data_IF_963038597445
#
_entry.id   IF_963038597445
#
_cell.length_a   1.000
_cell.length_b   1.000
_cell.length_c   1.000
_cell.angle_alpha   90.00
_cell.angle_beta   90.00
_cell.angle_gamma   90.00
#
_symmetry.space_group_name_H-M   'P 1'
#
loop_
_entity.id
_entity.type
_entity.pdbx_description
1 polymer ?
#
# COMPACT_ATOMS: atom_id res chain seq x y z
N UNK A 1 -40.19 46.72 9.63
CA UNK A 1 -38.85 46.35 10.09
C UNK A 1 -38.70 45.06 10.89
N UNK A 2 -38.98 44.18 9.44
CA UNK A 2 -39.05 42.54 9.66
C UNK A 2 -37.40 42.11 9.37
N UNK A 3 -37.43 41.29 10.69
CA UNK A 3 -36.03 40.52 10.82
C UNK A 3 -35.87 39.36 9.60
N UNK A 4 -34.81 39.70 9.11
CA UNK A 4 -34.68 38.12 8.08
C UNK A 4 -33.31 37.53 8.86
N UNK A 5 -34.57 36.49 9.43
CA UNK A 5 -33.65 35.13 10.40
C UNK A 5 -32.84 34.16 9.10
N UNK A 6 -30.87 34.94 9.38
CA UNK A 6 -30.25 34.17 8.41
C UNK A 6 -30.27 32.62 8.46
N UNK A 7 -30.72 32.11 7.67
CA UNK A 7 -30.68 29.89 8.07
C UNK A 7 -29.38 30.72 7.97
N UNK A 8 -28.16 30.29 8.67
CA UNK A 8 -26.74 30.05 8.67
C UNK A 8 -26.85 28.07 8.67
N UNK A 9 -26.82 27.89 7.02
CA UNK A 9 -26.72 26.86 6.30
C UNK A 9 -25.31 26.54 6.74
N UNK A 10 -24.76 25.55 7.58
CA UNK A 10 -23.63 24.96 7.87
C UNK A 10 -22.45 24.72 7.13
N UNK A 11 -21.54 25.67 7.14
CA UNK A 11 -20.53 25.30 5.98
C UNK A 11 -20.33 23.94 5.54
N UNK A 12 -20.41 23.63 4.50
CA UNK A 12 -19.73 22.57 3.89
C UNK A 12 -18.68 22.16 4.14
N UNK A 13 -18.26 21.38 5.14
CA UNK A 13 -16.77 21.35 5.16
C UNK A 13 -15.94 20.60 4.02
N UNK A 14 -15.34 21.36 3.22
CA UNK A 14 -14.61 21.36 1.99
C UNK A 14 -14.09 19.45 2.57
N UNK A 15 -14.24 18.45 1.02
CA UNK A 15 -14.01 17.29 1.46
C UNK A 15 -13.28 16.79 0.19
N UNK A 16 -12.54 15.77 0.63
CA UNK A 16 -11.85 15.50 -0.30
C UNK A 16 -11.40 13.79 -0.49
N UNK A 17 -11.54 13.33 -1.51
CA UNK A 17 -12.27 12.08 -1.89
C UNK A 17 -10.69 11.09 -1.53
N UNK A 18 -10.87 10.11 -1.17
CA UNK A 18 -9.62 9.12 -0.78
C UNK A 18 -8.91 8.91 -2.54
N UNK A 19 -7.80 8.98 -2.98
CA UNK A 19 -7.13 8.29 -3.67
C UNK A 19 -7.81 6.84 -3.94
N UNK A 20 -7.72 5.98 -3.43
CA UNK A 20 -8.42 4.56 -4.26
C UNK A 20 -9.57 4.40 -4.68
N UNK A 21 -10.45 5.47 -4.09
CA UNK A 21 -11.76 5.65 -4.53
C UNK A 21 -12.53 6.80 -5.41
N UNK A 22 -11.44 6.84 -6.32
CA UNK A 22 -11.57 7.93 -7.45
C UNK A 22 -12.24 7.54 -8.62
N UNK A 23 -13.87 8.13 -8.50
CA UNK A 23 -14.86 8.11 -9.24
C UNK A 23 -16.15 7.41 -8.57
N UNK A 24 -15.95 6.99 -7.22
CA UNK A 24 -17.52 6.88 -6.22
C UNK A 24 -17.86 7.49 -6.60
N UNK A 25 -19.46 7.48 -6.77
CA UNK A 25 -20.68 8.61 -6.47
C UNK A 25 -20.36 9.60 -5.41
N UNK A 26 -20.30 10.96 -6.07
CA UNK A 26 -20.10 12.13 -4.60
C UNK A 26 -21.41 11.58 -3.60
N UNK A 27 -21.03 12.17 -2.38
CA UNK A 27 -21.92 12.09 -1.09
C UNK A 27 -21.71 10.62 -0.67
N UNK A 28 -20.84 9.75 -1.18
CA UNK A 28 -20.44 8.56 -0.23
C UNK A 28 -19.42 8.88 1.07
N UNK A 29 -19.85 9.17 2.21
CA UNK A 29 -19.57 10.07 3.34
C UNK A 29 -19.96 8.08 4.80
N UNK A 30 -18.55 8.27 5.38
CA UNK A 30 -18.75 6.91 6.50
C UNK A 30 -17.64 6.51 6.52
N UNK A 31 -17.66 5.35 7.77
CA UNK A 31 -16.26 4.29 7.08
C UNK A 31 -16.67 3.57 6.02
N UNK A 32 -15.55 3.03 5.39
CA UNK A 32 -15.76 1.91 4.62
C UNK A 32 -14.91 1.14 4.55
N UNK A 33 -15.23 -0.43 3.69
CA UNK A 33 -14.29 -1.56 4.36
C UNK A 33 -13.81 -1.38 2.78
N UNK A 34 -12.50 -1.37 2.23
CA UNK A 34 -11.50 -1.63 1.36
C UNK A 34 -10.64 -2.99 1.35
N UNK A 35 -11.35 -3.31 0.54
CA UNK A 35 -10.75 -5.36 0.62
C UNK A 35 -9.40 -4.86 -0.98
N UNK A 36 -8.20 -5.38 -0.63
CA UNK A 36 -6.74 -5.66 -1.33
C UNK A 36 -6.28 -6.35 -1.18
N UNK A 37 -6.37 -7.40 -2.16
CA UNK A 37 -5.53 -8.32 -2.73
C UNK A 37 -4.07 -8.22 -3.37
N UNK A 38 -3.11 -8.68 -2.41
CA UNK A 38 -1.43 -8.33 -2.70
C UNK A 38 -1.08 -9.77 -2.87
N UNK A 39 -0.67 -9.52 -4.30
CA UNK A 39 0.16 -11.20 -5.01
C UNK A 39 1.71 -11.27 -4.46
N UNK A 40 1.83 -12.47 -3.00
CA UNK A 40 3.31 -12.34 -2.91
C UNK A 40 4.14 -13.22 -3.64
N UNK A 41 5.73 -13.04 -3.73
CA UNK A 41 6.24 -13.71 -4.57
C UNK A 41 6.50 -15.47 -4.14
N UNK A 42 6.96 -16.38 -5.26
CA UNK A 42 6.73 -17.71 -4.91
C UNK A 42 8.16 -17.72 -4.10
N UNK A 43 7.58 -18.98 -2.66
CA UNK A 43 8.82 -18.84 -1.90
C UNK A 43 9.59 -19.79 -2.26
N UNK A 44 10.99 -19.55 -2.84
CA UNK A 44 11.57 -20.39 -2.96
C UNK A 44 12.18 -21.70 -1.42
N UNK A 45 11.54 -22.72 -1.64
CA UNK A 45 11.79 -23.90 -1.01
C UNK A 45 13.09 -23.93 -0.98
N UNK A 46 13.94 -23.60 0.12
CA UNK A 46 15.60 -24.24 -0.11
C UNK A 46 15.68 -25.29 -0.05
N UNK A 47 15.55 -26.76 -1.25
CA UNK A 47 15.53 -27.46 -0.57
C UNK A 47 17.10 -28.51 0.14
N UNK A 48 16.68 -28.42 1.28
CA UNK A 48 17.98 -29.10 2.03
C UNK A 48 18.33 -30.62 1.29
N UNK A 49 19.20 -30.42 0.47
CA UNK A 49 20.06 -31.21 -0.41
C UNK A 49 21.08 -30.41 -1.46
N UNK A 50 22.48 -29.70 -0.91
CA UNK A 50 23.45 -29.65 -1.99
C UNK A 50 24.61 -28.98 -1.13
N UNK A 51 25.13 -29.72 -0.44
CA UNK A 51 26.08 -29.78 0.56
C UNK A 51 27.98 -28.28 -0.13
N UNK A 52 28.31 -27.89 0.81
CA UNK A 52 29.54 -27.73 1.18
C UNK A 52 30.31 -26.93 -0.51
N UNK A 53 30.44 -25.39 -0.73
CA UNK A 53 31.97 -24.99 -1.01
C UNK A 53 32.16 -23.71 -0.65
N UNK A 54 33.59 -23.23 -0.23
CA UNK A 54 33.36 -21.89 0.59
C UNK A 54 33.64 -21.30 -0.54
N UNK A 55 32.98 -19.50 -0.51
CA UNK A 55 33.39 -18.70 -1.56
C UNK A 55 32.22 -17.22 -0.97
N UNK A 56 33.41 -16.62 -0.68
CA UNK A 56 32.75 -15.00 -0.27
C UNK A 56 31.87 -14.40 -1.42
N UNK A 57 30.82 -14.82 -1.40
CA UNK A 57 29.83 -13.57 -2.12
C UNK A 57 29.11 -12.34 -1.57
N UNK A 58 30.02 -11.15 -1.80
CA UNK A 58 29.22 -10.47 -2.06
C UNK A 58 27.83 -9.76 -2.27
N UNK A 59 27.52 -8.70 -1.19
CA UNK A 59 25.93 -8.20 -1.17
C UNK A 59 25.33 -7.91 -2.67
N UNK A 60 25.71 -8.70 -3.48
CA UNK A 60 24.88 -8.34 -5.28
C UNK A 60 23.59 -8.76 -4.81
N UNK A 61 23.16 -7.78 -5.29
CA UNK A 61 21.58 -7.33 -5.65
C UNK A 61 21.74 -8.55 -7.00
N UNK A 62 20.89 -9.97 -6.56
CA UNK A 62 21.03 -10.58 -8.17
C UNK A 62 20.29 -9.88 -9.81
N UNK A 63 21.82 -9.69 -10.26
CA UNK A 63 22.21 -9.09 -11.33
C UNK A 63 22.10 -9.11 -12.37
N UNK A 64 20.39 -9.88 -12.17
CA UNK A 64 20.13 -10.35 -13.63
C UNK A 64 18.38 -9.93 -13.74
N UNK A 65 17.62 -9.05 -13.22
CA UNK A 65 15.96 -8.79 -13.32
C UNK A 65 16.41 -7.23 -14.07
N UNK A 66 16.90 -7.29 -15.73
CA UNK A 66 17.16 -6.22 -16.30
C UNK A 66 15.54 -5.54 -16.15
N UNK A 67 15.43 -4.38 -15.95
CA UNK A 67 13.83 -3.55 -16.31
C UNK A 67 15.27 -2.76 -17.34
N UNK A 68 13.64 -2.34 -18.05
CA UNK A 68 13.66 -1.40 -19.20
C UNK A 68 13.41 0.12 -18.98
N UNK A 69 13.93 0.86 -18.91
CA UNK A 69 13.66 2.29 -18.71
C UNK A 69 12.75 2.79 -19.87
N UNK A 70 11.73 3.40 -19.74
CA UNK A 70 11.04 4.11 -21.12
C UNK A 70 11.72 5.76 -21.26
N UNK A 71 11.58 6.66 -22.21
CA UNK A 71 12.05 7.64 -22.61
C UNK A 71 11.87 8.81 -21.22
N UNK A 72 10.92 8.70 -20.66
CA UNK A 72 11.12 9.64 -19.25
C UNK A 72 11.75 8.70 -17.95
N UNK A 73 12.45 7.65 -18.18
CA UNK A 73 13.18 6.96 -17.00
C UNK A 73 12.64 6.35 -16.21
N UNK A 74 11.07 6.32 -16.08
CA UNK A 74 10.21 5.17 -15.56
C UNK A 74 10.55 3.65 -16.05
N UNK A 75 10.43 3.08 -14.70
CA UNK A 75 10.41 1.44 -15.19
C UNK A 75 9.50 1.20 -16.08
N UNK A 76 9.98 0.07 -17.22
CA UNK A 76 8.45 -0.51 -17.81
C UNK A 76 8.46 -1.91 -17.55
N UNK A 77 7.73 -2.21 -16.75
CA UNK A 77 7.31 -3.33 -16.05
C UNK A 77 6.22 -4.29 -16.72
N UNK A 78 6.33 -5.22 -16.94
CA UNK A 78 5.75 -6.41 -17.90
C UNK A 78 4.81 -6.60 -16.75
N UNK A 79 3.51 -6.72 -17.81
CA UNK A 79 2.45 -7.37 -16.90
C UNK A 79 2.74 -8.91 -16.32
N UNK A 80 2.15 -8.94 -15.41
CA UNK A 80 2.41 -10.80 -14.95
C UNK A 80 1.16 -11.09 -15.32
N UNK A 81 1.87 -12.41 -16.28
CA UNK A 81 0.86 -13.09 -17.30
C UNK A 81 0.22 -14.72 -16.59
N UNK A 82 0.73 -15.12 -15.42
CA UNK A 82 0.26 -16.11 -14.34
C UNK A 82 -0.19 -15.53 -13.07
N UNK A 83 -1.40 -16.60 -12.55
CA UNK A 83 -1.88 -15.97 -11.57
C UNK A 83 -0.88 -16.33 -10.64
N UNK A 84 -0.20 -15.72 -9.03
CA UNK A 84 0.24 -15.88 -7.98
C UNK A 84 -0.33 -16.99 -7.74
N UNK A 85 0.52 -17.92 -6.92
CA UNK A 85 0.35 -19.04 -6.06
C UNK A 85 0.29 -18.40 -4.70
N UNK A 86 0.56 -17.74 -4.59
CA UNK A 86 -0.15 -16.53 -2.68
C UNK A 86 -0.52 -15.59 -2.92
N UNK A 87 -1.38 -15.25 -2.02
CA UNK A 87 -2.20 -14.04 -1.63
C UNK A 87 -1.83 -13.06 -0.29
N UNK A 88 -2.02 -12.17 0.27
CA UNK A 88 -2.25 -11.70 1.08
C UNK A 88 -3.68 -10.86 0.87
N UNK A 89 -4.58 -10.99 1.67
CA UNK A 89 -5.92 -10.08 1.82
C UNK A 89 -5.66 -9.19 2.83
N UNK A 90 -5.79 -7.54 2.75
CA UNK A 90 -5.42 -7.12 3.05
C UNK A 90 -7.31 -6.30 3.36
N UNK A 91 -7.63 -5.97 4.46
CA UNK A 91 -9.01 -5.22 4.50
C UNK A 91 -8.77 -4.07 5.45
N UNK A 92 -9.00 -2.72 5.03
CA UNK A 92 -8.71 -1.58 5.23
C UNK A 92 -10.25 -0.98 5.97
N UNK A 93 -10.50 -0.67 6.43
CA UNK A 93 -11.58 0.59 7.15
C UNK A 93 -11.20 1.98 7.35
N UNK A 94 -11.95 2.55 6.52
CA UNK A 94 -10.89 3.97 5.96
C UNK A 94 -12.59 5.08 5.84
N UNK A 95 -12.64 6.20 5.55
CA UNK A 95 -13.59 6.82 5.02
C UNK A 95 -13.16 7.54 3.49
N UNK A 96 -14.47 7.22 2.95
CA UNK A 96 -13.87 7.53 1.27
C UNK A 96 -13.48 8.85 0.99
N UNK A 97 -13.80 9.88 1.85
CA UNK A 97 -13.97 11.53 1.90
C UNK A 97 -14.09 12.18 3.57
N UNK A 98 -13.06 12.76 3.40
CA UNK A 98 -12.32 13.75 4.59
C UNK A 98 -12.30 15.01 4.07
N UNK A 99 -12.51 15.78 5.23
CA UNK A 99 -12.34 17.33 5.43
C UNK A 99 -10.93 17.12 5.45
N UNK A 100 -9.70 18.05 4.81
CA UNK A 100 -8.46 18.45 4.33
C UNK A 100 -7.77 18.03 6.04
N UNK A 101 -8.06 18.70 6.89
CA UNK A 101 -7.28 18.38 7.90
C UNK A 101 -7.42 16.77 8.69
N UNK A 102 -8.28 15.91 7.92
CA UNK A 102 -8.38 14.47 8.45
C UNK A 102 -7.80 13.25 6.96
N UNK A 103 -7.38 14.23 6.05
CA UNK A 103 -6.54 13.74 4.60
C UNK A 103 -5.78 12.24 4.97
N UNK A 104 -4.89 12.63 6.53
CA UNK A 104 -3.94 11.52 6.72
C UNK A 104 -5.16 9.98 7.44
N UNK A 105 -5.89 10.35 7.54
CA UNK A 105 -7.17 9.24 7.80
C UNK A 105 -7.41 8.52 6.46
N UNK A 106 -7.02 8.58 5.06
CA UNK A 106 -7.24 7.79 3.61
C UNK A 106 -6.13 7.29 3.68
N UNK A 107 -6.57 5.94 3.06
CA UNK A 107 -5.29 5.32 2.07
C UNK A 107 -5.06 5.91 1.07
N UNK A 108 -3.47 6.01 1.05
CA UNK A 108 -3.24 6.36 0.13
C UNK A 108 -2.46 5.13 -1.07
N UNK A 109 -2.63 5.38 -2.45
CA UNK A 109 -1.36 4.82 -3.29
C UNK A 109 -0.23 4.44 -3.15
N UNK A 110 0.73 5.21 -2.60
CA UNK A 110 1.86 5.46 -2.00
C UNK A 110 1.78 4.04 -0.95
N UNK A 111 1.07 3.97 -0.20
CA UNK A 111 1.25 3.25 1.22
C UNK A 111 1.04 1.62 0.43
N UNK A 112 0.31 1.33 -0.44
CA UNK A 112 0.04 0.00 -0.79
C UNK A 112 1.01 -0.51 -1.52
N UNK A 113 1.76 0.72 -2.48
CA UNK A 113 3.14 0.37 -3.28
C UNK A 113 3.99 -0.10 -2.18
N UNK A 114 4.20 0.90 -1.13
CA UNK A 114 5.06 0.63 0.07
C UNK A 114 4.82 -0.94 0.54
N UNK A 115 3.53 -1.04 0.78
CA UNK A 115 3.13 -2.48 1.24
C UNK A 115 3.71 -3.82 0.17
N UNK A 116 3.67 -3.67 -0.77
CA UNK A 116 4.03 -4.82 -1.91
C UNK A 116 5.52 -4.43 -2.09
N UNK A 117 6.35 -3.33 -1.53
CA UNK A 117 7.59 -3.84 -1.41
C UNK A 117 8.21 -4.40 -0.56
N UNK A 118 7.55 -4.23 1.12
CA UNK A 118 8.28 -4.31 2.42
C UNK A 118 7.88 -6.00 2.19
N UNK A 119 6.22 -6.32 1.82
CA UNK A 119 6.50 -7.99 1.47
C UNK A 119 7.08 -8.55 0.98
N UNK A 120 7.22 -7.80 -0.23
CA UNK A 120 8.59 -8.16 -1.52
C UNK A 120 9.62 -9.17 -0.32
N UNK A 121 10.29 -7.99 0.28
CA UNK A 121 11.65 -7.72 0.65
C UNK A 121 11.53 -8.83 1.65
N UNK A 122 10.36 -9.20 3.13
CA UNK A 122 10.51 -10.16 3.74
C UNK A 122 10.18 -11.39 3.10
N UNK A 123 9.69 -11.58 2.14
CA UNK A 123 9.97 -12.93 1.37
C UNK A 123 10.92 -13.48 0.64
N UNK A 124 11.76 -12.36 0.11
CA UNK A 124 12.61 -12.40 -0.75
C UNK A 124 13.68 -12.59 -0.63
N UNK A 125 14.44 -11.92 1.44
CA UNK A 125 15.54 -11.65 1.80
C UNK A 125 15.18 -11.63 3.52
N UNK A 126 16.62 -11.61 4.06
CA UNK A 126 16.31 -11.61 5.77
C UNK A 126 16.38 -10.37 6.11
N UNK A 127 16.33 -8.77 5.07
CA UNK A 127 17.12 -7.96 5.83
C UNK A 127 16.00 -7.52 6.73
N UNK A 128 15.39 -7.62 6.73
CA UNK A 128 13.69 -7.56 7.71
C UNK A 128 13.84 -8.52 8.80
N UNK A 129 14.61 -9.22 9.10
CA UNK A 129 14.43 -9.82 10.29
C UNK A 129 14.97 -9.60 11.33
N UNK A 130 14.38 -9.47 12.71
CA UNK A 130 14.40 -8.71 14.08
C UNK A 130 14.52 -7.12 13.44
N UNK A 131 14.15 -6.59 12.58
CA UNK A 131 14.44 -5.43 12.43
C UNK A 131 13.30 -4.25 13.23
N UNK A 132 13.87 -3.35 14.23
CA UNK A 132 12.56 -2.52 14.91
C UNK A 132 12.63 -1.29 13.85
N UNK A 133 11.57 -1.27 13.17
CA UNK A 133 10.46 0.06 12.42
C UNK A 133 9.94 0.91 13.45
N UNK A 134 9.79 2.19 13.33
CA UNK A 134 8.69 3.03 13.43
C UNK A 134 8.33 3.47 12.44
N UNK A 135 7.29 3.46 11.96
CA UNK A 135 6.31 4.13 11.54
C UNK A 135 5.50 5.60 12.04
N UNK A 136 5.67 6.27 10.98
CA UNK A 136 6.19 8.09 11.22
C UNK A 136 4.43 8.36 10.04
N UNK A 137 3.68 9.25 10.75
CA UNK A 137 2.45 9.47 9.77
C UNK A 137 1.72 8.20 9.17
N UNK A 138 1.61 7.45 10.09
CA UNK A 138 0.73 6.02 9.93
C UNK A 138 -0.43 6.06 9.58
N UNK A 139 -1.56 7.57 9.74
CA UNK A 139 -2.86 7.38 9.03
C UNK A 139 -3.75 6.70 9.67
N UNK A 140 -3.98 5.81 8.60
CA UNK A 140 -5.09 4.41 9.07
C UNK A 140 -4.98 3.40 9.95
N UNK A 141 -3.42 3.81 10.23
CA UNK A 141 -2.65 2.51 10.62
C UNK A 141 -3.14 1.86 12.34
N UNK A 142 -4.41 1.88 12.54
CA UNK A 142 -5.23 1.45 13.71
C UNK A 142 -5.65 0.08 12.72
N UNK A 143 -4.25 -0.76 13.53
CA UNK A 143 -4.23 -2.09 13.54
C UNK A 143 -5.91 -2.33 14.70
N UNK A 144 -7.40 -2.79 14.32
CA UNK A 144 -8.07 -3.43 15.09
C UNK A 144 -7.59 -4.65 15.29
N UNK A 145 -7.44 -5.59 16.41
CA UNK A 145 -7.79 -6.86 16.63
C UNK A 145 -8.50 -7.67 15.91
N UNK A 146 -8.65 -8.30 15.11
CA UNK A 146 -9.17 -9.27 14.68
C UNK A 146 -9.21 -10.80 15.56
#
# INVERSE_FOLDING_TARGET
MEREDGVQQPLSSEQVMSEVHLGCPPHHSGPHLSHFTISLPPRHENSILRGNTDAVEDMSISASTMFDLDEDGDLILTRRKKPPSHNLDLTIQHNITSSIRRVGLQVWRAELVLTDFVLHLMSTSSDFDKVVALELGAGTGKFHHL
#
